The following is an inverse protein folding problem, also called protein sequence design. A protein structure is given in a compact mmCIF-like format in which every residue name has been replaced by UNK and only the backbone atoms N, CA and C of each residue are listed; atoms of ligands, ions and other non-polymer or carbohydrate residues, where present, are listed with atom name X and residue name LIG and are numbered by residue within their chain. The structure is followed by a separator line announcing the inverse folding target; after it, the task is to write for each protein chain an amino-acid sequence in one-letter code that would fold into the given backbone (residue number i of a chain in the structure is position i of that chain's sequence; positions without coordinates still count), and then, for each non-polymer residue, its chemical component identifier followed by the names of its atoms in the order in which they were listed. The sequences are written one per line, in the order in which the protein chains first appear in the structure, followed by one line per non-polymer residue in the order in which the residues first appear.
data_IF_178039423159
#
_entry.id   IF_178039423159
#
_cell.length_a   1.000
_cell.length_b   1.000
_cell.length_c   1.000
_cell.angle_alpha   90.00
_cell.angle_beta   90.00
_cell.angle_gamma   90.00
#
_symmetry.space_group_name_H-M   'P 1'
#
loop_
_entity.id
_entity.type
_entity.pdbx_description
1 polymer ?
#
# COMPACT_ATOMS: atom_id res chain seq x y z
N UNK A 1 27.39 -9.49 1.08
CA UNK A 1 25.93 -9.91 -0.20
C UNK A 1 24.77 -11.04 1.11
N UNK A 2 25.12 -11.52 2.31
CA UNK A 2 24.39 -12.79 2.64
C UNK A 2 23.29 -12.28 4.08
N UNK A 3 23.35 -11.00 4.08
CA UNK A 3 22.69 -10.15 5.10
C UNK A 3 21.42 -10.09 5.06
N UNK A 4 21.09 -9.17 3.60
CA UNK A 4 20.00 -9.16 2.73
C UNK A 4 18.67 -10.23 2.79
N UNK A 5 19.45 -10.93 2.09
CA UNK A 5 18.50 -12.17 1.87
C UNK A 5 17.41 -12.56 3.62
N UNK A 6 18.20 -12.46 4.57
CA UNK A 6 18.14 -13.30 5.51
C UNK A 6 16.75 -12.40 6.40
N UNK A 7 16.87 -10.92 6.38
CA UNK A 7 16.04 -9.95 6.36
C UNK A 7 14.68 -10.00 5.69
N UNK A 8 14.73 -9.72 4.46
CA UNK A 8 13.20 -10.28 3.64
C UNK A 8 12.26 -11.33 4.05
N UNK A 9 13.50 -12.68 4.53
CA UNK A 9 13.33 -13.81 4.90
C UNK A 9 12.04 -13.47 6.08
N UNK A 10 12.97 -12.70 7.01
CA UNK A 10 12.45 -12.67 8.60
C UNK A 10 11.16 -12.09 8.37
N UNK A 11 10.82 -11.37 7.60
CA UNK A 11 9.74 -9.87 7.27
C UNK A 11 8.57 -11.23 6.67
N UNK A 12 8.83 -11.87 6.32
CA UNK A 12 7.86 -12.58 5.32
C UNK A 12 7.19 -13.86 6.41
N UNK A 13 8.87 -14.84 7.65
CA UNK A 13 8.28 -15.42 8.57
C UNK A 13 7.20 -14.40 9.60
N UNK A 14 7.62 -13.33 10.17
CA UNK A 14 6.76 -12.66 11.28
C UNK A 14 5.50 -12.12 10.38
N UNK A 15 5.26 -11.94 9.30
CA UNK A 15 4.09 -11.50 8.33
C UNK A 15 2.74 -12.52 8.62
N UNK A 16 3.51 -13.88 8.51
CA UNK A 16 2.61 -15.26 8.37
C UNK A 16 2.52 -15.47 9.93
N UNK A 17 2.65 -14.65 10.73
CA UNK A 17 2.33 -14.72 12.15
C UNK A 17 1.10 -13.66 12.44
N UNK A 18 0.56 -12.77 11.44
CA UNK A 18 -0.45 -11.70 11.77
C UNK A 18 -1.67 -12.17 11.52
N UNK A 19 -2.73 -11.62 12.23
CA UNK A 19 -4.01 -11.03 11.00
C UNK A 19 -3.76 -11.03 10.18
N UNK A 20 -4.69 -10.83 9.04
CA UNK A 20 -4.89 -10.73 7.71
C UNK A 20 -5.00 -9.00 7.72
N UNK A 21 -6.25 -8.65 8.49
CA UNK A 21 -6.04 -6.78 8.67
C UNK A 21 -3.99 -6.01 8.49
N UNK A 22 -3.28 -6.80 9.43
CA UNK A 22 -2.25 -6.19 9.91
C UNK A 22 -1.32 -6.65 8.46
N UNK A 23 -1.61 -7.84 8.39
CA UNK A 23 -0.72 -8.24 6.81
C UNK A 23 -1.05 -7.12 5.76
N UNK A 24 -2.45 -6.30 5.64
CA UNK A 24 -2.77 -5.60 4.88
C UNK A 24 -2.12 -4.32 4.65
N UNK A 25 -1.47 -3.95 5.94
CA UNK A 25 -0.97 -2.35 6.70
C UNK A 25 0.50 -2.86 6.15
N UNK A 26 1.15 -4.56 6.70
CA UNK A 26 2.81 -4.29 6.02
C UNK A 26 3.06 -4.38 4.40
N UNK A 27 2.08 -4.89 3.70
CA UNK A 27 2.01 -5.01 2.17
C UNK A 27 2.11 -3.75 1.74
N UNK A 28 1.07 -2.40 2.37
CA UNK A 28 1.11 -1.26 1.96
C UNK A 28 1.91 -0.49 2.17
N UNK A 29 2.87 -0.85 3.51
CA UNK A 29 3.79 -0.31 3.73
C UNK A 29 5.26 -0.50 3.22
N UNK A 30 5.25 -1.17 2.41
CA UNK A 30 6.55 -2.29 1.50
C UNK A 30 6.13 -1.20 0.09
N UNK A 31 4.96 -1.21 -0.32
CA UNK A 31 4.83 -0.32 -1.32
C UNK A 31 4.96 0.94 -1.30
N UNK A 32 4.73 1.25 -0.19
CA UNK A 32 4.72 2.77 0.06
C UNK A 32 6.48 3.02 -0.37
N UNK A 33 7.26 2.28 0.31
CA UNK A 33 8.52 2.20 0.52
C UNK A 33 9.10 2.47 -1.31
N UNK A 34 8.92 1.00 -1.36
CA UNK A 34 8.61 1.01 -3.30
C UNK A 34 8.82 2.30 -3.89
N UNK A 35 7.52 3.10 -3.85
CA UNK A 35 7.05 3.89 -3.93
C UNK A 35 8.03 5.39 -3.88
N UNK A 36 8.20 5.53 -2.54
CA UNK A 36 9.39 6.86 -2.31
C UNK A 36 10.53 6.55 -2.61
N UNK A 37 10.81 5.27 -2.33
CA UNK A 37 12.54 5.03 -3.12
C UNK A 37 12.65 4.81 -4.85
N UNK A 38 11.45 5.04 -5.52
CA UNK A 38 11.28 4.73 -7.17
C UNK A 38 11.83 3.24 -7.20
N UNK A 39 11.69 2.15 -6.81
CA UNK A 39 11.59 1.09 -6.44
C UNK A 39 10.70 0.01 -7.41
N UNK A 40 9.73 0.67 -7.41
CA UNK A 40 8.68 0.42 -7.90
C UNK A 40 8.23 0.41 -9.49
N UNK A 41 7.86 -0.15 -10.56
CA UNK A 41 8.01 -0.04 -11.85
C UNK A 41 7.11 1.46 -12.60
N UNK A 42 7.63 2.30 -13.19
CA UNK A 42 7.85 3.91 -13.42
C UNK A 42 6.32 3.33 -14.03
N UNK A 43 5.80 2.23 -14.48
CA UNK A 43 4.54 2.32 -15.52
C UNK A 43 3.38 2.20 -14.93
N UNK A 44 3.59 1.18 -13.81
CA UNK A 44 2.67 1.03 -13.23
C UNK A 44 2.12 2.40 -12.36
N UNK A 45 2.94 2.77 -11.72
CA UNK A 45 3.15 4.02 -10.66
C UNK A 45 2.26 5.48 -11.58
N UNK A 46 2.42 5.31 -12.87
CA UNK A 46 2.11 6.14 -13.52
C UNK A 46 0.80 5.86 -14.24
N UNK A 47 0.16 4.72 -14.16
CA UNK A 47 -1.09 4.28 -13.86
C UNK A 47 -1.77 4.06 -13.26
N UNK A 48 -1.27 3.88 -11.81
CA UNK A 48 -1.88 4.39 -10.68
C UNK A 48 -2.04 5.44 -10.27
N UNK A 49 -1.00 6.62 -10.47
CA UNK A 49 -1.47 8.41 -10.22
C UNK A 49 -2.50 8.37 -11.50
N UNK A 50 -2.81 7.94 -13.09
CA UNK A 50 -3.65 8.46 -13.62
C UNK A 50 -5.42 8.69 -13.14
N UNK A 51 -5.48 7.25 -12.78
CA UNK A 51 -6.69 6.70 -12.18
C UNK A 51 -7.12 7.81 -10.73
N UNK A 52 -5.85 8.31 -9.79
CA UNK A 52 -6.14 8.68 -8.88
C UNK A 52 -7.70 9.97 -9.25
N UNK A 53 -7.48 10.67 -10.15
CA UNK A 53 -8.79 11.55 -9.91
C UNK A 53 -10.13 11.09 -10.28
N UNK A 54 -10.13 9.77 -10.83
CA UNK A 54 -11.44 9.26 -10.89
C UNK A 54 -11.77 8.53 -9.71
N UNK A 55 -10.87 8.00 -8.81
CA UNK A 55 -10.75 7.78 -7.73
C UNK A 55 -10.78 8.55 -6.57
N UNK A 56 -10.78 9.51 -6.66
CA UNK A 56 -11.15 10.97 -5.80
C UNK A 56 -12.73 11.41 -6.11
N UNK A 57 -12.98 11.36 -7.27
CA UNK A 57 -14.43 11.74 -7.39
C UNK A 57 -15.22 10.24 -6.73
N UNK A 58 -15.09 9.55 -6.88
CA UNK A 58 -15.56 8.34 -6.09
C UNK A 58 -15.95 8.10 -4.38
N UNK A 59 -14.87 8.33 -4.33
CA UNK A 59 -14.99 8.76 -2.59
C UNK A 59 -14.75 10.18 -2.02
N UNK A 60 -15.15 10.88 -2.97
CA UNK A 60 -16.08 12.68 -2.46
C UNK A 60 -17.12 12.99 -2.76
N UNK A 61 -17.49 11.61 -2.39
CA UNK A 61 -19.33 11.75 -2.85
C UNK A 61 -20.00 12.12 -1.89
N UNK A 62 -20.60 13.17 -2.12
CA UNK A 62 -21.27 13.83 -1.21
C UNK A 62 -22.40 13.21 -0.47
N UNK A 63 -22.72 12.02 -1.63
CA UNK A 63 -23.87 11.28 -0.73
C UNK A 63 -22.90 10.28 0.24
N UNK A 64 -22.14 9.74 0.70
CA UNK A 64 -21.11 9.28 1.88
C UNK A 64 -20.71 9.67 2.88
N UNK A 65 -20.88 11.65 2.65
CA UNK A 65 -21.04 12.35 4.40
C UNK A 65 -21.73 11.97 5.32
N UNK A 66 -22.82 11.04 4.65
CA UNK A 66 -24.30 10.47 6.49
C UNK A 66 -23.15 10.15 7.36
N UNK A 67 -22.04 9.47 7.30
CA UNK A 67 -21.01 8.91 8.04
C UNK A 67 -20.44 10.21 9.03
N UNK A 68 -20.31 11.28 8.26
CA UNK A 68 -18.73 12.40 8.39
C UNK A 68 -19.47 13.20 10.09
N UNK A 69 -20.67 13.31 10.71
CA UNK A 69 -20.86 14.00 11.46
C UNK A 69 -20.92 13.23 13.30
N UNK A 70 -20.09 13.43 13.54
CA UNK A 70 -19.98 12.91 15.13
C UNK A 70 -19.10 14.01 15.91
#
# INVERSE_FOLDING_TARGET
MEQTKNLAERIYKEAQRLPEPLNREVLSFIEYLEFKHGIADRGIENLKMAQQPTMDRIWDNPEDDAWNDR
#
